data_IF_081774447687
#
_entry.id   IF_081774447687
#
_cell.length_a   1.000
_cell.length_b   1.000
_cell.length_c   1.000
_cell.angle_alpha   90.00
_cell.angle_beta   90.00
_cell.angle_gamma   90.00
#
_symmetry.space_group_name_H-M   'P 1'
#
loop_
_entity.id
_entity.type
_entity.pdbx_description
1 polymer ?
#
# COMPACT_ATOMS: atom_id res chain seq x y z
N UNK A 1 -31.76 1.84 -2.40
CA UNK A 1 -31.03 0.98 -2.15
C UNK A 1 -29.62 0.75 -2.18
N UNK A 2 -29.37 0.65 -3.13
CA UNK A 2 -27.93 0.49 -3.68
C UNK A 2 -26.84 1.30 -2.96
N UNK A 3 -27.61 2.79 -3.15
CA UNK A 3 -26.54 4.14 -2.97
C UNK A 3 -26.96 4.34 -1.28
N UNK A 4 -27.90 3.83 -1.06
CA UNK A 4 -27.64 3.86 0.65
C UNK A 4 -26.87 3.13 1.09
N UNK A 5 -26.66 2.02 1.23
CA UNK A 5 -25.43 1.02 1.31
C UNK A 5 -24.36 1.52 0.98
N UNK A 6 -24.01 2.09 -0.34
CA UNK A 6 -22.71 2.39 -0.22
C UNK A 6 -22.31 3.72 0.70
N UNK A 7 -23.19 5.06 0.74
CA UNK A 7 -23.10 5.67 1.61
C UNK A 7 -22.42 5.28 3.09
N UNK A 8 -23.66 4.28 3.37
CA UNK A 8 -23.16 3.58 4.95
C UNK A 8 -21.94 3.27 4.49
N UNK A 9 -21.68 2.10 4.09
CA UNK A 9 -20.50 1.58 3.76
C UNK A 9 -19.15 2.42 3.72
N UNK A 10 -19.19 3.49 2.59
CA UNK A 10 -18.45 4.83 3.39
C UNK A 10 -18.27 5.39 4.26
N UNK A 11 -19.43 5.76 5.26
CA UNK A 11 -19.33 5.93 6.78
C UNK A 11 -18.25 4.83 7.83
N UNK A 12 -18.81 3.62 7.62
CA UNK A 12 -17.83 2.64 8.08
C UNK A 12 -16.72 3.02 8.14
N UNK A 13 -16.12 3.07 6.39
CA UNK A 13 -14.55 2.55 6.07
C UNK A 13 -14.08 4.03 6.59
N UNK A 14 -15.29 5.48 6.73
CA UNK A 14 -14.47 6.41 7.09
C UNK A 14 -14.12 6.56 8.89
N UNK A 15 -14.84 5.81 9.67
CA UNK A 15 -15.31 5.85 10.68
C UNK A 15 -13.94 4.81 11.13
N UNK A 16 -13.52 3.35 10.37
CA UNK A 16 -12.30 2.32 10.45
C UNK A 16 -10.72 3.52 10.65
N UNK A 17 -11.00 3.80 9.37
CA UNK A 17 -9.43 4.79 9.13
C UNK A 17 -9.45 5.99 10.25
N UNK A 18 -10.44 6.53 10.41
CA UNK A 18 -10.45 7.64 11.79
C UNK A 18 -10.06 7.09 13.02
N UNK A 19 -10.50 5.90 13.33
CA UNK A 19 -10.24 4.81 14.48
C UNK A 19 -8.68 4.46 14.15
N UNK A 20 -8.47 3.83 13.38
CA UNK A 20 -6.92 3.53 12.90
C UNK A 20 -6.36 5.13 13.50
N UNK A 21 -6.50 6.10 12.49
CA UNK A 21 -5.36 7.09 12.17
C UNK A 21 -5.14 7.69 13.79
N UNK A 22 -6.25 7.95 14.52
CA UNK A 22 -6.24 7.95 16.23
C UNK A 22 -5.77 6.94 17.01
N UNK A 23 -5.80 5.58 16.65
CA UNK A 23 -5.42 4.85 18.02
C UNK A 23 -4.40 3.47 17.80
N UNK A 24 -4.40 3.30 16.16
CA UNK A 24 -3.21 2.51 15.86
C UNK A 24 -1.68 3.27 16.34
N UNK A 25 -0.79 2.45 16.95
CA UNK A 25 0.60 3.63 16.67
C UNK A 25 1.43 4.15 15.45
N UNK A 26 1.44 5.26 15.70
CA UNK A 26 2.33 5.97 14.49
C UNK A 26 1.24 6.18 13.11
N UNK A 27 -0.47 5.85 13.28
CA UNK A 27 -1.47 5.64 12.62
C UNK A 27 -1.51 6.67 11.63
N UNK A 28 -1.43 7.74 12.58
CA UNK A 28 -1.79 8.95 11.32
C UNK A 28 -0.73 9.37 10.37
N UNK A 29 0.54 8.94 10.78
CA UNK A 29 1.98 8.88 9.28
C UNK A 29 1.19 7.94 8.52
N UNK A 30 1.20 7.11 9.07
CA UNK A 30 1.26 5.61 8.21
C UNK A 30 -0.20 6.04 6.97
N UNK A 31 -1.08 6.54 7.58
CA UNK A 31 -2.43 6.81 6.82
C UNK A 31 -2.01 8.48 6.14
N UNK A 32 -1.57 9.34 6.24
CA UNK A 32 -0.70 10.22 5.58
C UNK A 32 -0.10 9.58 4.69
N UNK A 33 1.23 8.96 4.35
CA UNK A 33 1.94 7.90 3.59
C UNK A 33 0.78 7.42 2.47
N UNK A 34 0.05 6.66 3.48
CA UNK A 34 -0.59 5.83 2.19
C UNK A 34 -1.47 6.71 1.33
N UNK A 35 -1.99 7.70 1.46
CA UNK A 35 -2.62 9.36 0.84
C UNK A 35 -1.58 9.28 0.14
N UNK A 36 -0.33 9.34 0.16
CA UNK A 36 1.00 9.91 -0.76
C UNK A 36 0.98 8.54 -1.61
N UNK A 37 0.97 7.65 -1.22
CA UNK A 37 1.32 6.40 -2.00
C UNK A 37 0.07 6.37 -3.14
N UNK A 38 -1.50 6.37 -2.87
CA UNK A 38 -2.28 6.40 -4.09
C UNK A 38 -2.10 8.14 -4.84
N UNK A 39 -1.93 9.05 -4.05
CA UNK A 39 -1.10 9.80 -5.36
C UNK A 39 0.02 9.43 -6.18
N UNK A 40 1.00 9.21 -5.97
CA UNK A 40 2.14 8.36 -6.56
C UNK A 40 1.70 7.57 -7.75
N UNK A 41 0.30 6.58 -7.58
CA UNK A 41 0.58 4.94 -7.99
C UNK A 41 -0.77 5.20 -8.83
N UNK A 42 -2.00 5.70 -8.24
CA UNK A 42 -3.57 5.50 -8.57
C UNK A 42 -3.79 6.79 -9.01
N UNK A 43 -3.09 7.99 -9.00
CA UNK A 43 -3.81 9.25 -9.20
C UNK A 43 -3.12 8.95 -10.54
N UNK A 44 -1.49 8.84 -11.00
CA UNK A 44 -0.43 8.85 -12.08
C UNK A 44 -1.26 7.47 -12.88
N UNK A 45 -1.85 6.50 -12.70
CA UNK A 45 -2.59 5.88 -13.66
C UNK A 45 -3.65 6.51 -14.09
N UNK A 46 -4.84 6.81 -13.03
CA UNK A 46 -6.00 7.55 -13.53
C UNK A 46 -5.93 8.28 -14.57
N UNK A 47 -4.72 9.57 -14.34
CA UNK A 47 -4.68 10.47 -15.27
C UNK A 47 -3.76 10.07 -16.72
N UNK A 48 -2.77 9.14 -16.42
CA UNK A 48 -2.36 8.54 -18.05
C UNK A 48 -2.93 7.69 -18.27
N UNK A 49 -3.36 6.80 -17.84
CA UNK A 49 -4.73 5.82 -18.71
C UNK A 49 -5.67 6.00 -19.56
N UNK A 50 -6.58 6.96 -18.37
CA UNK A 50 -8.22 7.33 -19.19
C UNK A 50 -7.81 8.75 -19.73
N UNK A 51 -7.21 9.33 -19.53
CA UNK A 51 -7.10 10.90 -20.22
C UNK A 51 -5.84 10.69 -21.33
N UNK A 52 -4.69 10.41 -21.23
CA UNK A 52 -3.21 10.21 -21.84
C UNK A 52 -3.62 9.32 -22.65
N UNK A 53 -4.24 7.56 -22.68
CA UNK A 53 -4.24 6.59 -23.76
C UNK A 53 -5.52 6.75 -24.00
N UNK A 54 -7.08 6.82 -23.41
CA UNK A 54 -8.22 6.53 -23.96
C UNK A 54 -8.63 7.59 -24.54
N UNK A 55 -8.79 9.16 -23.94
CA UNK A 55 -9.64 10.50 -24.43
C UNK A 55 -8.11 10.71 -25.79
N UNK A 56 -6.58 10.76 -25.65
CA UNK A 56 -5.91 11.56 -26.32
C UNK A 56 -5.72 10.26 -27.25
N UNK A 57 -5.65 8.97 -27.09
CA UNK A 57 -5.59 8.02 -28.02
C UNK A 57 -3.63 8.11 -28.06
N UNK A 58 -3.25 8.25 -27.17
CA UNK A 58 -1.69 7.79 -27.11
C UNK A 58 -1.42 6.81 -26.56
N UNK A 59 -1.22 5.23 -26.80
CA UNK A 59 -0.94 4.18 -26.28
C UNK A 59 -0.09 4.30 -25.28
N UNK A 60 1.09 4.76 -25.27
CA UNK A 60 2.58 5.06 -24.70
C UNK A 60 1.90 5.18 -23.65
N UNK A 61 1.12 6.53 -23.00
CA UNK A 61 0.59 7.13 -21.67
C UNK A 61 -0.43 6.36 -21.11
N UNK A 62 -1.03 5.29 -22.19
CA UNK A 62 -2.13 4.21 -21.51
C UNK A 62 -1.17 2.96 -20.76
N UNK A 63 0.09 2.77 -21.29
CA UNK A 63 0.84 1.80 -20.71
C UNK A 63 1.31 2.34 -19.63
N UNK A 64 2.11 3.36 -19.46
CA UNK A 64 2.63 4.56 -18.51
C UNK A 64 1.49 4.48 -17.11
N UNK A 65 0.30 4.84 -17.76
CA UNK A 65 -0.31 4.75 -16.40
C UNK A 65 -0.80 2.90 -15.75
N UNK A 66 -0.93 2.10 -16.16
CA UNK A 66 -1.06 0.53 -16.13
C UNK A 66 -0.04 0.28 -15.63
N UNK A 67 1.80 0.42 -15.64
CA UNK A 67 2.42 0.26 -14.82
C UNK A 67 3.01 1.35 -13.62
N UNK A 68 2.14 2.07 -13.42
CA UNK A 68 2.32 3.65 -12.51
C UNK A 68 1.22 2.30 -11.14
N UNK A 69 -0.35 2.50 -12.11
CA UNK A 69 -1.05 1.90 -11.27
C UNK A 69 -1.02 0.69 -10.47
N UNK A 70 0.26 -0.71 -11.37
CA UNK A 70 0.52 -1.37 -10.73
C UNK A 70 1.70 -1.46 -9.78
N UNK A 71 2.15 -0.83 -9.82
CA UNK A 71 3.10 -0.02 -8.60
C UNK A 71 2.38 -0.09 -7.68
N UNK A 72 1.02 -0.10 -7.00
CA UNK A 72 0.15 0.78 -5.71
C UNK A 72 0.95 0.30 -4.73
N UNK A 73 0.80 -1.32 -4.27
CA UNK A 73 1.31 -1.86 -3.20
C UNK A 73 2.55 -1.46 -2.76
N UNK A 74 3.69 -1.37 -3.65
CA UNK A 74 5.07 -0.89 -3.85
C UNK A 74 5.04 0.33 -2.78
N UNK A 75 4.48 1.03 -3.35
CA UNK A 75 4.43 2.39 -3.35
C UNK A 75 3.36 2.64 -1.68
N UNK A 76 2.76 2.34 -1.64
CA UNK A 76 2.20 2.00 -0.38
C UNK A 76 3.30 1.84 1.24
N UNK A 77 3.53 0.16 0.59
CA UNK A 77 4.89 -0.58 1.83
C UNK A 77 5.99 0.94 1.83
N UNK A 78 6.50 1.04 0.77
CA UNK A 78 7.59 2.05 1.24
C UNK A 78 7.82 3.64 1.58
N UNK A 79 6.43 4.31 1.10
CA UNK A 79 6.33 5.15 1.75
C UNK A 79 5.77 5.30 3.49
N UNK A 80 4.81 4.14 3.89
CA UNK A 80 4.43 3.74 4.86
C UNK A 80 5.51 3.32 5.55
N UNK A 81 6.86 2.69 5.34
CA UNK A 81 8.13 2.66 6.18
C UNK A 81 8.93 3.67 6.03
N UNK A 82 8.94 4.53 5.17
CA UNK A 82 9.55 5.93 5.33
C UNK A 82 8.83 6.55 6.74
N UNK A 83 8.10 6.65 6.18
CA UNK A 83 6.87 8.04 7.07
C UNK A 83 6.83 7.13 8.71
N UNK A 84 7.56 5.76 8.80
CA UNK A 84 7.55 5.07 10.12
C UNK A 84 8.90 5.28 10.76
N UNK A 85 9.90 5.59 9.78
CA UNK A 85 11.19 6.08 10.14
C UNK A 85 12.12 4.86 10.06
N UNK A 86 12.12 4.06 9.04
CA UNK A 86 12.31 2.72 8.86
C UNK A 86 13.38 3.41 7.44
N UNK A 87 14.72 2.95 7.64
CA UNK A 87 15.86 3.42 6.91
C UNK A 87 15.53 3.36 5.52
N UNK A 88 15.92 3.85 4.61
CA UNK A 88 15.64 4.03 2.79
C UNK A 88 15.49 2.61 2.39
N UNK A 89 17.46 1.51 2.42
CA UNK A 89 17.31 0.64 1.90
C UNK A 89 16.56 -0.17 2.44
N UNK A 90 16.17 -0.36 3.46
CA UNK A 90 14.89 -0.92 4.03
C UNK A 90 13.83 -0.84 3.88
N UNK A 91 13.17 0.29 3.54
CA UNK A 91 12.26 0.39 3.61
C UNK A 91 11.79 -0.06 1.99
N UNK A 92 12.36 0.02 1.45
CA UNK A 92 12.27 -0.28 -0.07
C UNK A 92 12.62 -2.04 -0.39
N UNK A 93 13.45 -2.50 0.29
CA UNK A 93 13.38 -4.12 0.85
C UNK A 93 11.76 -4.43 0.93
N UNK A 94 11.02 -4.13 1.93
CA UNK A 94 9.67 -3.87 2.47
C UNK A 94 8.87 -3.70 1.20
N UNK A 95 9.35 -2.67 0.36
CA UNK A 95 8.57 -2.37 -0.92
C UNK A 95 8.36 -3.19 -1.82
N UNK A 96 9.74 -3.88 -2.22
CA UNK A 96 9.67 -4.22 -3.93
C UNK A 96 8.82 -6.05 -3.45
N UNK A 97 8.99 -6.15 -2.16
CA UNK A 97 8.81 -7.49 -1.57
C UNK A 97 6.87 -7.55 -2.02
N UNK A 98 6.48 -6.18 -1.76
CA UNK A 98 5.26 -5.93 -2.45
C UNK A 98 4.81 -5.92 -3.67
N UNK A 99 5.69 -5.90 -4.36
CA UNK A 99 5.61 -6.11 -6.32
C UNK A 99 4.81 -7.03 -6.36
N UNK A 100 3.22 -6.20 -7.79
CA UNK A 100 2.36 -6.57 -8.19
C UNK A 100 1.14 -7.17 -7.19
N UNK A 101 1.11 -5.96 -6.27
CA UNK A 101 -0.12 -5.94 -5.28
C UNK A 101 -1.00 -5.25 -4.62
N UNK A 102 -1.78 -4.61 -4.88
CA UNK A 102 -3.00 -3.27 -4.49
C UNK A 102 -1.83 -2.47 -3.15
N UNK A 103 -2.48 -1.50 -3.45
CA UNK A 103 -2.37 -0.46 -2.48
C UNK A 103 -2.58 -0.70 -0.61
N UNK A 104 -3.90 -1.61 -0.62
CA UNK A 104 -3.90 -2.22 0.32
C UNK A 104 -3.47 -2.92 1.15
N UNK A 105 -2.98 -4.06 0.86
CA UNK A 105 -2.17 -5.64 1.14
C UNK A 105 -0.21 -4.57 1.12
N UNK A 106 -0.22 -3.76 0.32
CA UNK A 106 1.26 -3.17 0.38
C UNK A 106 1.14 -2.24 1.14
N UNK A 107 0.22 -1.42 2.08
CA UNK A 107 -0.12 -0.54 3.17
C UNK A 107 0.17 -1.75 4.35
N UNK A 108 -1.03 -2.77 4.33
CA UNK A 108 -0.77 -3.53 5.72
C UNK A 108 0.39 -4.48 5.59
N UNK A 109 1.34 -5.19 4.92
CA UNK A 109 2.70 -4.71 5.21
C UNK A 109 3.54 -4.22 5.71
N UNK A 110 3.51 -3.06 4.35
CA UNK A 110 4.07 -1.75 4.99
C UNK A 110 4.33 -1.29 6.41
N UNK A 111 3.24 -1.40 7.05
CA UNK A 111 2.94 -0.69 7.83
C UNK A 111 3.34 -1.48 9.23
N UNK A 112 2.92 -2.76 9.03
CA UNK A 112 3.33 -4.31 10.24
C UNK A 112 4.77 -4.27 10.07
N UNK A 113 5.72 -4.70 8.92
CA UNK A 113 7.16 -4.93 8.60
C UNK A 113 7.63 -3.85 9.06
N UNK A 114 7.38 -2.77 9.35
CA UNK A 114 8.02 -1.50 9.83
C UNK A 114 8.13 -1.63 11.08
N UNK A 115 7.65 -1.97 12.26
CA UNK A 115 8.14 -2.29 13.25
C UNK A 115 8.84 -3.28 13.77
N UNK A 116 8.67 -4.05 12.73
CA UNK A 116 9.63 -5.36 13.09
C UNK A 116 10.82 -4.72 12.37
N UNK A 117 11.18 -4.18 11.35
CA UNK A 117 12.60 -3.68 10.78
C UNK A 117 13.37 -2.45 11.84
N UNK A 118 12.16 -1.40 12.40
CA UNK A 118 12.89 -0.69 13.21
C UNK A 118 13.10 -1.36 14.92
N UNK A 119 13.07 -2.14 15.10
CA UNK A 119 13.42 -2.95 16.05
C UNK A 119 14.39 -3.88 15.43
N UNK A 120 15.14 -4.49 14.60
CA UNK A 120 15.49 -4.92 13.67
C UNK A 120 17.54 -3.97 13.79
N UNK A 121 16.58 -2.50 13.18
CA UNK A 121 17.75 -1.45 12.93
C UNK A 121 18.17 -1.28 14.27
N UNK A 122 17.57 -1.57 15.18
CA UNK A 122 17.69 -1.09 16.91
C UNK A 122 18.70 -1.99 17.20
N UNK A 123 18.72 -3.59 16.93
CA UNK A 123 19.37 -4.22 18.25
C UNK A 123 20.36 -4.95 17.13
N UNK A 124 20.97 -5.13 15.83
CA UNK A 124 21.12 -5.44 14.91
C UNK A 124 22.56 -4.91 14.70
N UNK A 125 23.72 -5.36 14.48
CA UNK A 125 24.87 -4.78 13.65
C UNK A 125 24.50 -3.82 12.20
N UNK A 126 25.13 -3.21 12.04
CA UNK A 126 25.79 -3.10 10.58
C UNK A 126 25.46 -4.16 9.70
N UNK A 127 25.35 -3.98 8.20
CA UNK A 127 25.37 -5.67 7.67
C UNK A 127 24.33 -6.41 8.19
N UNK A 128 24.24 -6.79 10.06
CA UNK A 128 23.56 -8.42 9.67
C UNK A 128 21.87 -7.81 10.20
N UNK A 129 21.71 -6.64 10.18
CA UNK A 129 20.18 -5.75 9.94
C UNK A 129 19.94 -5.85 8.08
N UNK A 130 21.28 -6.42 7.39
CA UNK A 130 20.90 -6.20 5.67
C UNK A 130 20.36 -7.09 5.99
N UNK A 131 21.50 -8.14 5.98
CA UNK A 131 20.61 -9.63 5.66
C UNK A 131 19.53 -10.40 6.45
N UNK A 132 19.40 -9.45 7.81
CA UNK A 132 17.53 -9.97 8.32
C UNK A 132 16.68 -9.22 7.62
N UNK A 133 17.15 -8.21 6.88
CA UNK A 133 16.10 -7.36 6.15
C UNK A 133 15.49 -8.22 4.40
N UNK A 134 16.80 -8.90 4.24
CA UNK A 134 16.47 -9.44 2.89
C UNK A 134 15.99 -11.10 3.56
N UNK A 135 16.50 -11.98 4.43
CA UNK A 135 16.22 -13.08 4.98
C UNK A 135 15.20 -13.47 5.45
N UNK A 136 14.61 -12.42 5.99
CA UNK A 136 13.14 -12.50 6.89
C UNK A 136 12.51 -11.04 6.61
N UNK A 137 12.88 -10.41 6.48
CA UNK A 137 12.01 -9.02 6.50
C UNK A 137 10.80 -8.86 5.37
N UNK A 138 11.90 -9.49 3.74
CA UNK A 138 10.81 -9.23 2.51
C UNK A 138 10.30 -10.48 2.49
N UNK A 139 10.41 -11.45 2.97
CA UNK A 139 9.69 -12.66 2.74
C UNK A 139 8.35 -12.70 3.48
N UNK A 140 8.46 -12.31 4.86
CA UNK A 140 7.46 -11.84 5.68
C UNK A 140 6.44 -10.74 5.34
N UNK A 141 7.21 -9.72 4.95
CA UNK A 141 6.26 -8.48 3.92
C UNK A 141 5.31 -8.84 3.00
N UNK A 142 6.06 -9.84 1.89
CA UNK A 142 5.04 -10.65 0.49
C UNK A 142 3.98 -11.53 1.63
N UNK A 143 4.77 -12.29 2.38
CA UNK A 143 3.10 -13.59 2.98
C UNK A 143 2.22 -12.30 3.48
N UNK A 144 2.35 -11.09 4.14
CA UNK A 144 1.57 -10.59 5.26
C UNK A 144 0.96 -10.15 3.86
N UNK A 145 1.10 -9.66 2.99
CA UNK A 145 0.56 -9.08 1.66
C UNK A 145 -0.31 -9.93 1.07
N UNK A 146 0.44 -11.12 0.66
CA UNK A 146 -0.98 -12.23 -0.43
C UNK A 146 -1.79 -12.41 1.19
N UNK A 147 -1.65 -12.81 2.58
CA UNK A 147 -2.23 -12.73 3.19
C UNK A 147 -3.81 -12.04 3.25
N UNK A 148 -3.26 -10.85 2.94
CA UNK A 148 -3.98 -9.95 3.48
C UNK A 148 -5.30 -9.70 1.67
N UNK A 149 -4.53 -10.08 0.58
CA UNK A 149 -5.03 -9.41 -0.75
C UNK A 149 -6.79 -10.47 -0.56
N UNK A 150 -6.74 -11.77 -0.38
CA UNK A 150 -8.08 -12.51 -0.39
C UNK A 150 -8.89 -11.26 0.43
N UNK A 151 -9.04 -11.25 1.17
CA UNK A 151 -9.96 -10.28 2.86
C UNK A 151 -10.14 -9.32 1.94
N UNK A 152 -9.14 -8.41 1.13
CA UNK A 152 -9.20 -6.84 0.81
C UNK A 152 -10.36 -7.12 -0.43
N UNK A 153 -9.57 -8.42 -1.13
CA UNK A 153 -10.55 -8.73 -2.50
C UNK A 153 -12.20 -9.27 -2.28
N UNK A 154 -12.11 -9.59 -1.40
CA UNK A 154 -13.56 -10.34 -0.89
C UNK A 154 -14.75 -8.68 -0.51
N UNK A 155 -13.99 -7.91 0.25
CA UNK A 155 -14.59 -6.59 0.45
C UNK A 155 -14.77 -6.33 -0.45
N UNK A 156 -13.82 -5.72 -1.63
CA UNK A 156 -14.07 -5.19 -2.90
C UNK A 156 -14.63 -5.67 -3.46
N UNK A 157 -15.18 -6.49 -3.79
CA UNK A 157 -15.67 -7.35 -4.85
C UNK A 157 -17.20 -7.65 -4.36
N UNK A 158 -17.41 -7.58 -2.95
CA UNK A 158 -19.17 -7.54 -2.55
C UNK A 158 -19.22 -6.06 -3.43
N UNK A 159 -18.98 -4.90 -3.41
CA UNK A 159 -19.32 -3.66 -4.11
C UNK A 159 -19.23 -3.83 -5.55
N UNK A 160 -18.48 -5.08 -6.32
CA UNK A 160 -18.74 -4.94 -7.76
C UNK A 160 -19.89 -5.35 -8.10
N UNK A 161 -20.54 -6.42 -7.25
CA UNK A 161 -21.72 -7.81 -7.74
C UNK A 161 -23.22 -6.53 -7.41
N UNK A 162 -23.05 -5.55 -6.96
CA UNK A 162 -24.02 -4.35 -6.63
C UNK A 162 -24.40 -3.44 -7.76
N UNK A 163 -23.68 -3.61 -8.79
CA UNK A 163 -23.32 -1.97 -9.91
C UNK A 163 -24.40 -3.00 -11.14
#
# INVERSE_FOLDING_TARGET
>A
MKLLIGVLFLGLVLYLFTLFTSKAPKGGKAMGALANAAIASFLVEAFHKYVGGDLMGMDYLGQLGNIAGGLGGVAAAGLVALALGVLPVYAFVIAVACGNMDLLPGFIAGYLMSFVMLWIEEKFPDGLDLIASIVIVAPLARLLATASTPVVDATLLQNRQYN
#
